data_IF_128250759831
#
_entry.id   IF_128250759831
#
_cell.length_a   1.000
_cell.length_b   1.000
_cell.length_c   1.000
_cell.angle_alpha   90.00
_cell.angle_beta   90.00
_cell.angle_gamma   90.00
#
_symmetry.space_group_name_H-M   'P 1'
#
loop_
_entity.id
_entity.type
_entity.pdbx_description
1 polymer ?
#
# COMPACT_ATOMS: atom_id res chain seq x y z
N UNK A 1 -50.37 -9.34 26.80
CA UNK A 1 -49.64 -10.01 25.78
C UNK A 1 -49.03 -9.83 24.64
N UNK A 2 -49.72 -8.99 23.74
CA UNK A 2 -49.50 -9.34 22.50
C UNK A 2 -48.72 -7.60 22.51
N UNK A 3 -48.66 -6.59 23.43
CA UNK A 3 -47.98 -5.20 22.84
C UNK A 3 -46.46 -5.54 23.15
N UNK A 4 -45.68 -6.67 23.61
CA UNK A 4 -44.81 -7.34 23.97
C UNK A 4 -43.92 -7.88 22.88
N UNK A 5 -44.91 -8.34 22.13
CA UNK A 5 -44.42 -9.47 20.49
C UNK A 5 -44.32 -8.27 19.95
N UNK A 6 -45.35 -7.49 19.42
CA UNK A 6 -45.06 -6.09 18.29
C UNK A 6 -44.14 -5.50 18.57
N UNK A 7 -43.62 -5.26 20.00
CA UNK A 7 -42.56 -4.44 20.11
C UNK A 7 -40.62 -5.09 20.00
N UNK A 8 -40.65 -6.68 19.97
CA UNK A 8 -39.70 -7.09 19.61
C UNK A 8 -39.65 -7.38 18.31
N UNK A 9 -41.17 -7.97 17.84
CA UNK A 9 -40.73 -7.78 16.24
C UNK A 9 -40.65 -6.87 15.35
N UNK A 10 -40.79 -5.44 15.88
CA UNK A 10 -40.41 -4.14 15.51
C UNK A 10 -38.69 -4.25 15.48
N UNK A 11 -38.59 -4.27 16.85
CA UNK A 11 -36.72 -4.40 17.06
C UNK A 11 -36.07 -5.16 16.02
N UNK A 12 -36.53 -6.14 15.73
CA UNK A 12 -36.24 -7.51 14.91
C UNK A 12 -35.79 -6.55 13.51
N UNK A 13 -36.44 -6.18 13.05
CA UNK A 13 -36.94 -5.65 11.88
C UNK A 13 -36.06 -4.44 11.49
N UNK A 14 -35.99 -3.74 12.85
CA UNK A 14 -34.93 -2.68 12.37
C UNK A 14 -33.33 -2.87 12.62
N UNK A 15 -33.09 -4.49 13.17
CA UNK A 15 -31.86 -4.17 13.39
C UNK A 15 -31.79 -4.96 11.98
N UNK A 16 -32.62 -5.72 11.45
CA UNK A 16 -31.73 -6.29 9.97
C UNK A 16 -32.14 -5.22 8.87
N UNK A 17 -32.93 -4.53 8.80
CA UNK A 17 -32.30 -2.94 7.96
C UNK A 17 -31.06 -2.57 8.27
N UNK A 18 -30.45 -2.41 9.42
CA UNK A 18 -29.19 -1.92 9.92
C UNK A 18 -27.90 -2.85 9.21
N UNK A 19 -28.32 -4.11 8.88
CA UNK A 19 -27.86 -5.62 8.17
C UNK A 19 -27.33 -5.45 7.03
N UNK A 20 -26.67 -4.49 6.30
CA UNK A 20 -26.17 -4.46 5.68
C UNK A 20 -24.13 -5.09 5.92
N UNK A 21 -24.20 -6.18 5.36
CA UNK A 21 -22.69 -7.04 4.84
C UNK A 21 -22.14 -5.83 4.36
N UNK A 22 -20.68 -4.79 5.06
CA UNK A 22 -20.25 -4.34 4.31
C UNK A 22 -19.01 -4.91 3.28
N UNK A 23 -19.35 -4.91 1.92
CA UNK A 23 -19.02 -5.44 1.25
C UNK A 23 -17.86 -4.53 0.49
N UNK A 24 -16.92 -4.12 1.31
CA UNK A 24 -16.25 -2.76 1.00
C UNK A 24 -14.85 -3.07 0.71
N UNK A 25 -14.58 -4.34 1.62
CA UNK A 25 -13.21 -5.04 1.00
C UNK A 25 -12.65 -5.92 -0.39
N UNK A 26 -11.77 -4.88 -1.20
CA UNK A 26 -11.56 -5.32 -1.92
C UNK A 26 -10.52 -6.77 -1.88
N UNK A 27 -10.56 -7.75 -2.65
CA UNK A 27 -10.11 -9.11 -2.83
C UNK A 27 -8.45 -8.56 -2.78
N UNK A 28 -8.00 -9.90 -1.73
CA UNK A 28 -6.57 -9.33 -1.08
C UNK A 28 -5.79 -10.83 -1.81
N UNK A 29 -4.90 -10.68 -2.34
CA UNK A 29 -4.04 -11.65 -2.85
C UNK A 29 -2.87 -11.69 -0.90
N UNK A 30 -3.26 -13.13 -0.53
CA UNK A 30 -2.55 -13.03 0.60
C UNK A 30 -1.15 -13.95 0.00
N UNK A 31 -0.09 -14.01 -0.43
CA UNK A 31 0.71 -14.88 -1.22
C UNK A 31 1.72 -15.37 0.31
N UNK A 32 2.49 -16.02 -0.06
CA UNK A 32 3.25 -16.37 0.78
C UNK A 32 4.29 -15.65 1.69
N UNK A 33 4.39 -15.94 3.19
CA UNK A 33 4.87 -15.12 4.29
C UNK A 33 6.42 -15.98 4.60
N UNK A 34 6.70 -16.65 3.41
CA UNK A 34 7.91 -16.89 3.40
C UNK A 34 9.26 -15.77 3.74
N UNK A 35 10.21 -16.41 4.59
CA UNK A 35 11.07 -14.96 4.72
C UNK A 35 12.33 -14.74 3.97
N UNK A 36 12.61 -15.64 2.95
CA UNK A 36 13.25 -16.18 1.67
C UNK A 36 12.66 -15.28 0.90
N UNK A 37 13.68 -15.26 -0.32
CA UNK A 37 13.06 -14.61 -1.52
C UNK A 37 13.18 -15.11 -2.52
N UNK A 38 13.16 -16.56 -2.12
CA UNK A 38 13.14 -17.96 -3.69
C UNK A 38 11.81 -18.25 -3.81
N UNK A 39 10.87 -17.69 -3.38
CA UNK A 39 9.58 -17.56 -3.46
C UNK A 39 9.30 -17.58 -5.39
N UNK A 40 8.11 -18.01 -5.97
CA UNK A 40 7.46 -17.68 -7.01
C UNK A 40 7.20 -15.74 -7.01
N UNK A 41 7.47 -15.40 -8.27
CA UNK A 41 7.04 -13.63 -8.39
C UNK A 41 5.95 -13.84 -8.74
N UNK A 42 4.97 -14.90 -9.09
CA UNK A 42 3.74 -14.65 -9.04
C UNK A 42 2.65 -14.61 -7.92
N UNK A 43 3.39 -14.62 -7.01
CA UNK A 43 2.97 -14.82 -4.94
C UNK A 43 3.12 -13.97 -4.67
N UNK A 44 3.55 -12.68 -5.34
CA UNK A 44 3.32 -11.18 -4.97
C UNK A 44 1.97 -10.63 -4.25
N UNK A 45 1.93 -10.26 -3.01
CA UNK A 45 1.03 -9.58 -2.23
C UNK A 45 0.54 -8.35 -2.81
N UNK A 46 -0.78 -8.45 -2.93
CA UNK A 46 -1.68 -7.16 -3.67
C UNK A 46 -3.07 -7.17 -3.54
N UNK A 47 -3.80 -5.89 -3.94
CA UNK A 47 -5.14 -5.73 -3.97
C UNK A 47 -5.53 -6.00 -5.57
N UNK A 48 -6.32 -7.01 -5.87
CA UNK A 48 -6.82 -7.52 -7.02
C UNK A 48 -7.18 -6.13 -7.68
N UNK A 49 -6.71 -6.11 -8.73
CA UNK A 49 -7.69 -4.84 -9.81
C UNK A 49 -8.95 -5.17 -10.47
N UNK A 50 -10.11 -4.30 -10.10
CA UNK A 50 -11.12 -4.43 -10.44
C UNK A 50 -11.16 -3.68 -11.98
N UNK A 51 -11.62 -4.20 -12.79
CA UNK A 51 -11.84 -4.17 -14.11
C UNK A 51 -11.71 -2.54 -14.67
N UNK A 52 -12.71 -1.75 -13.75
CA UNK A 52 -13.48 -0.89 -13.79
C UNK A 52 -12.32 0.84 -14.21
N UNK A 53 -12.14 -0.01 -12.44
CA UNK A 53 -10.77 1.21 -12.09
C UNK A 53 -9.56 1.23 -12.59
N UNK A 54 -8.80 1.68 -13.36
CA UNK A 54 -7.33 1.29 -13.71
C UNK A 54 -6.28 1.97 -13.20
N UNK A 55 -6.54 3.62 -12.40
CA UNK A 55 -5.72 4.05 -11.39
C UNK A 55 -6.63 4.95 -10.85
N UNK A 56 -6.02 5.53 -9.40
CA UNK A 56 -6.41 6.74 -8.24
C UNK A 56 -5.24 7.30 -8.48
N UNK A 57 -5.48 7.90 -7.10
CA UNK A 57 -4.89 8.42 -6.23
C UNK A 57 -5.01 7.86 -4.78
N UNK A 58 -4.08 7.07 -3.63
CA UNK A 58 -4.08 6.20 -3.18
C UNK A 58 -3.08 6.74 -2.06
N UNK A 59 -3.11 6.17 -0.49
CA UNK A 59 -2.44 6.92 0.53
C UNK A 59 -1.45 5.35 1.32
N UNK A 60 -0.04 5.56 1.44
CA UNK A 60 0.14 4.80 1.80
C UNK A 60 1.15 4.79 3.33
N UNK A 61 1.00 3.95 4.30
CA UNK A 61 1.83 4.77 5.60
C UNK A 61 3.24 4.40 6.05
N UNK A 62 4.12 5.29 6.12
CA UNK A 62 5.42 5.00 6.42
C UNK A 62 6.21 5.58 7.82
N UNK A 63 7.24 4.78 8.28
CA UNK A 63 7.52 5.66 9.45
C UNK A 63 8.44 6.52 9.45
N UNK A 64 8.78 7.78 9.49
CA UNK A 64 10.08 8.53 9.52
C UNK A 64 11.14 7.61 10.51
N UNK A 65 12.12 7.41 9.63
CA UNK A 65 13.34 7.00 10.59
C UNK A 65 14.57 7.61 9.26
N UNK A 66 15.93 7.68 9.90
CA UNK A 66 17.35 8.21 8.84
C UNK A 66 17.49 7.14 8.12
N UNK A 67 17.70 6.95 6.95
CA UNK A 67 17.93 8.92 5.98
C UNK A 67 16.96 9.19 5.43
N UNK A 68 15.49 8.20 5.78
CA UNK A 68 14.51 8.48 5.49
C UNK A 68 13.52 9.66 6.03
N UNK A 69 13.44 10.49 7.03
CA UNK A 69 13.26 11.64 8.31
C UNK A 69 12.98 12.74 7.65
N UNK A 70 12.65 13.04 6.47
CA UNK A 70 12.14 14.42 5.29
C UNK A 70 10.97 13.81 5.14
N UNK A 71 9.84 14.69 4.90
CA UNK A 71 8.90 14.67 3.33
C UNK A 71 9.56 14.61 2.31
N UNK A 72 10.83 15.43 1.99
CA UNK A 72 11.49 15.47 0.53
C UNK A 72 12.27 13.95 0.69
N UNK A 73 12.85 13.39 1.84
CA UNK A 73 13.48 12.12 1.29
C UNK A 73 12.45 10.93 0.94
N UNK A 74 11.55 11.09 2.00
CA UNK A 74 10.65 10.39 2.12
C UNK A 74 9.66 10.28 0.63
N UNK A 75 9.45 11.18 -0.11
CA UNK A 75 8.66 11.55 -1.03
C UNK A 75 9.69 10.50 -2.59
N UNK A 76 11.47 11.22 -2.31
CA UNK A 76 12.27 10.57 -3.08
C UNK A 76 11.93 9.12 -3.13
N UNK A 77 11.89 8.21 -1.77
CA UNK A 77 12.21 6.61 -1.82
C UNK A 77 10.94 6.40 -2.34
N UNK A 78 9.82 6.69 -2.14
CA UNK A 78 8.48 6.37 -2.41
C UNK A 78 8.04 7.08 -3.44
N UNK A 79 8.84 7.52 -4.40
CA UNK A 79 8.04 8.55 -5.72
C UNK A 79 7.24 9.11 -5.87
N UNK A 80 6.80 9.69 -4.88
CA UNK A 80 5.81 10.84 -4.42
C UNK A 80 6.11 12.39 -4.18
N UNK A 81 5.02 13.48 -3.87
CA UNK A 81 5.68 14.85 -4.13
C UNK A 81 5.74 15.32 -2.39
N UNK A 82 7.30 15.77 -1.97
CA UNK A 82 7.17 16.14 -1.31
C UNK A 82 6.40 16.92 -0.29
N UNK A 83 5.76 17.91 -1.38
CA UNK A 83 4.96 19.16 -0.35
C UNK A 83 3.35 18.92 -0.49
N UNK A 84 3.05 17.67 -1.64
CA UNK A 84 1.63 17.55 -0.47
C UNK A 84 1.72 16.25 0.78
N UNK A 85 3.20 15.50 0.67
CA UNK A 85 3.58 15.32 2.01
C UNK A 85 3.40 15.31 2.87
N UNK A 86 4.12 16.62 2.68
CA UNK A 86 4.40 18.04 3.86
C UNK A 86 3.10 18.40 4.55
N UNK A 87 2.28 18.60 3.49
CA UNK A 87 1.11 19.89 3.77
C UNK A 87 -0.42 18.38 3.83
N UNK A 88 -0.03 17.19 4.10
CA UNK A 88 -1.40 15.68 4.40
C UNK A 88 -0.77 15.93 6.17
N UNK A 89 0.16 16.02 6.43
CA UNK A 89 1.36 15.28 7.79
C UNK A 89 1.75 16.52 8.47
N UNK A 90 1.19 17.91 7.72
CA UNK A 90 1.15 19.23 8.82
C UNK A 90 3.04 18.94 9.16
N UNK A 91 3.72 18.63 8.56
CA UNK A 91 5.05 19.06 8.90
C UNK A 91 5.78 20.11 7.45
N UNK A 92 6.80 20.26 7.83
CA UNK A 92 7.60 20.96 6.92
C UNK A 92 8.83 20.08 5.60
N UNK A 93 8.49 20.31 4.72
CA UNK A 93 9.13 19.43 3.46
C UNK A 93 10.83 19.30 3.77
N UNK A 94 11.27 19.93 4.57
CA UNK A 94 12.79 19.88 4.94
C UNK A 94 13.43 19.66 6.32
N UNK A 95 12.22 19.40 7.41
CA UNK A 95 12.69 19.49 8.86
C UNK A 95 12.70 18.09 8.82
N UNK A 96 13.79 17.58 9.70
CA UNK A 96 13.66 16.12 10.44
C UNK A 96 12.20 16.14 11.21
N UNK A 97 11.28 15.02 10.34
CA UNK A 97 10.30 14.04 11.54
C UNK A 97 10.90 13.37 12.62
N UNK A 98 10.19 13.88 13.56
CA UNK A 98 10.62 12.37 15.06
C UNK A 98 10.84 10.92 14.55
N UNK A 99 11.69 10.43 14.48
CA UNK A 99 11.68 9.46 14.72
C UNK A 99 10.25 8.60 14.61
N UNK A 100 10.31 7.31 13.88
CA UNK A 100 8.93 6.43 14.36
C UNK A 100 7.68 7.43 14.29
N UNK A 101 7.51 8.35 13.90
CA UNK A 101 6.20 8.85 13.40
C UNK A 101 5.71 8.06 11.88
N UNK A 102 4.16 8.07 11.98
CA UNK A 102 3.53 7.40 11.11
C UNK A 102 3.36 8.95 10.23
N UNK A 103 3.66 8.97 8.68
CA UNK A 103 3.61 9.60 7.92
C UNK A 103 2.60 9.21 7.03
N UNK A 104 1.62 9.59 6.13
CA UNK A 104 0.51 9.36 5.16
C UNK A 104 1.34 9.67 3.56
N UNK A 105 1.38 9.10 3.19
CA UNK A 105 2.17 9.40 1.39
C UNK A 105 1.24 9.23 0.24
N UNK A 106 0.78 10.05 -0.25
CA UNK A 106 -0.06 10.05 -1.51
C UNK A 106 0.37 9.61 -2.75
N UNK A 107 0.13 8.15 -3.24
CA UNK A 107 0.76 7.72 -4.40
C UNK A 107 -0.49 7.73 -5.29
N UNK A 108 0.26 7.61 -6.99
CA UNK A 108 -0.55 7.09 -7.81
C UNK A 108 -0.34 5.77 -7.92
N UNK A 109 -1.40 5.57 -7.49
CA UNK A 109 -1.56 3.78 -7.56
C UNK A 109 -2.28 3.03 -8.99
N UNK A 110 -1.99 1.94 -9.68
CA UNK A 110 -2.26 1.56 -11.06
C UNK A 110 -2.43 0.21 -11.08
N UNK A 111 -3.02 -0.46 -12.10
CA UNK A 111 -3.44 -1.76 -12.03
C UNK A 111 -2.02 -1.87 -13.09
N UNK A 112 -1.69 -3.33 -12.62
CA UNK A 112 -0.15 -3.90 -13.16
C UNK A 112 -0.37 -5.60 -13.50
N UNK A 113 -0.53 -6.07 -14.49
CA UNK A 113 -0.86 -7.63 -14.46
C UNK A 113 -2.58 -7.63 -13.81
N UNK A 114 -2.66 -8.55 -12.56
CA UNK A 114 -3.72 -8.51 -12.21
C UNK A 114 -4.18 -7.51 -10.50
N UNK A 115 -2.92 -6.70 -10.26
CA UNK A 115 -2.96 -6.13 -8.64
C UNK A 115 -2.70 -4.95 -8.53
N UNK A 116 -3.31 -3.94 -7.67
CA UNK A 116 -2.77 -2.49 -7.94
C UNK A 116 -1.15 -2.60 -7.01
N UNK A 117 -0.57 -1.76 -7.62
CA UNK A 117 0.97 -1.09 -7.23
C UNK A 117 1.37 -0.08 -7.61
N UNK A 118 2.29 0.89 -7.06
CA UNK A 118 2.31 2.22 -7.56
C UNK A 118 4.72 1.68 -7.77
N UNK A 119 4.75 2.45 -8.67
CA UNK A 119 6.52 2.15 -8.86
C UNK A 119 7.13 3.23 -8.56
N UNK A 120 8.02 2.79 -8.04
CA UNK A 120 9.30 3.60 -7.42
C UNK A 120 10.46 3.35 -7.30
N UNK A 121 11.37 4.16 -8.21
CA UNK A 121 13.06 4.01 -8.53
C UNK A 121 13.69 4.19 -6.87
N UNK A 122 14.46 2.72 -7.17
CA UNK A 122 15.76 2.83 -5.93
C UNK A 122 16.75 2.66 -6.61
N UNK A 123 17.96 3.07 -5.98
CA UNK A 123 19.52 3.01 -6.35
C UNK A 123 19.98 2.21 -5.11
N UNK A 124 20.48 0.93 -6.03
CA UNK A 124 21.26 0.22 -5.02
C UNK A 124 22.43 0.58 -4.25
N UNK A 125 22.31 0.70 -2.87
CA UNK A 125 23.38 0.84 -1.84
C UNK A 125 24.26 -0.46 -1.06
N UNK A 126 25.27 -0.31 -1.22
CA UNK A 126 26.15 -1.21 -0.65
C UNK A 126 25.41 -1.98 0.21
N UNK A 127 25.63 -3.37 0.25
CA UNK A 127 25.35 -4.51 0.94
C UNK A 127 23.25 -4.59 1.15
N UNK A 128 23.12 -4.05 -0.15
CA UNK A 128 21.67 -4.16 -0.25
C UNK A 128 21.35 -5.48 -0.69
N UNK A 129 20.01 -5.72 -0.27
CA UNK A 129 19.55 -7.28 -0.57
C UNK A 129 17.65 -6.85 -1.44
N UNK A 130 17.49 -7.53 -1.94
CA UNK A 130 16.06 -7.62 -1.91
C UNK A 130 15.16 -7.72 -0.71
N UNK A 131 15.76 -8.65 -0.10
CA UNK A 131 14.87 -8.75 0.88
C UNK A 131 15.10 -7.71 2.16
N UNK A 132 16.74 -6.94 2.27
CA UNK A 132 16.60 -5.92 3.15
C UNK A 132 15.86 -4.20 2.74
N UNK A 133 16.07 -4.35 1.45
CA UNK A 133 15.31 -3.13 0.85
C UNK A 133 13.71 -3.40 0.80
N UNK A 134 12.93 -4.20 0.51
CA UNK A 134 11.81 -4.41 1.28
C UNK A 134 11.05 -4.88 2.31
N UNK A 135 11.68 -5.22 2.98
CA UNK A 135 12.24 -4.99 4.74
C UNK A 135 12.22 -4.14 5.53
N UNK A 136 13.29 -3.51 5.58
CA UNK A 136 14.13 -2.44 6.08
C UNK A 136 13.70 -0.99 5.40
N UNK A 137 14.29 -0.88 4.24
CA UNK A 137 13.78 0.61 3.68
C UNK A 137 12.76 1.01 3.29
N UNK A 138 11.47 -0.26 2.75
CA UNK A 138 10.22 -0.17 2.00
C UNK A 138 9.46 -0.63 3.22
N UNK A 139 9.79 -1.01 4.23
CA UNK A 139 9.07 -1.18 5.17
C UNK A 139 8.29 -2.49 5.79
N UNK A 140 8.09 -3.30 4.40
CA UNK A 140 6.97 -4.44 4.08
C UNK A 140 5.71 -3.47 3.01
N UNK A 141 6.09 -2.32 2.45
CA UNK A 141 5.58 -2.04 1.36
C UNK A 141 5.41 -2.67 -0.18
N UNK A 142 6.30 -3.36 0.27
CA UNK A 142 6.75 -4.36 -0.93
C UNK A 142 7.09 -5.39 -0.80
N UNK A 143 7.43 -6.69 -1.38
CA UNK A 143 8.14 -7.74 -0.86
C UNK A 143 9.34 -8.18 -1.89
N UNK A 144 10.28 -9.11 -1.18
CA UNK A 144 10.99 -9.73 -2.16
C UNK A 144 11.09 -10.25 -3.55
N UNK A 145 9.82 -10.78 -3.55
CA UNK A 145 9.32 -11.59 -4.23
C UNK A 145 8.84 -10.22 -5.61
N UNK A 146 7.87 -9.48 -5.16
CA UNK A 146 7.60 -8.60 -6.25
C UNK A 146 8.69 -7.90 -6.53
N UNK A 147 9.56 -7.49 -6.06
CA UNK A 147 11.27 -7.01 -6.50
C UNK A 147 11.87 -8.02 -7.61
N UNK A 148 12.19 -9.16 -7.29
CA UNK A 148 12.26 -9.94 -8.66
C UNK A 148 11.75 -10.01 -9.16
N UNK A 149 10.44 -10.28 -9.32
CA UNK A 149 9.27 -10.30 -10.36
C UNK A 149 9.72 -8.77 -11.12
N UNK A 150 9.59 -8.11 -10.85
CA UNK A 150 9.96 -6.87 -11.49
C UNK A 150 11.54 -6.13 -12.43
N UNK A 151 12.45 -6.98 -11.46
CA UNK A 151 13.77 -6.75 -12.16
C UNK A 151 14.75 -7.88 -12.71
N UNK A 152 15.58 -7.45 -13.19
CA UNK A 152 16.49 -8.87 -13.87
C UNK A 152 17.67 -8.86 -12.78
N UNK A 153 17.66 -8.32 -12.52
CA UNK A 153 18.96 -8.49 -11.57
C UNK A 153 19.48 -10.00 -10.83
N UNK A 154 19.89 -10.34 -10.58
CA UNK A 154 20.65 -11.93 -9.65
C UNK A 154 20.31 -11.60 -8.43
N UNK A 155 19.19 -12.02 -7.47
CA UNK A 155 18.91 -12.22 -6.29
C UNK A 155 20.34 -11.87 -5.26
N UNK A 156 20.93 -13.06 -5.74
CA UNK A 156 22.11 -12.96 -4.61
C UNK A 156 23.35 -12.00 -5.08
N UNK A 157 23.38 -11.04 -6.16
CA UNK A 157 24.30 -10.30 -6.78
C UNK A 157 23.81 -9.06 -7.50
N UNK A 158 23.22 -8.08 -6.73
CA UNK A 158 22.30 -6.88 -6.74
C UNK A 158 23.61 -6.01 -7.04
N UNK A 159 24.07 -5.44 -8.25
CA UNK A 159 24.75 -4.05 -8.51
C UNK A 159 25.35 -3.34 -8.05
N UNK A 160 25.63 -2.35 -6.90
CA UNK A 160 25.72 -1.34 -6.50
C UNK A 160 25.39 -0.35 -7.76
N UNK A 161 24.88 0.87 -7.21
CA UNK A 161 24.34 2.03 -8.28
C UNK A 161 23.28 1.20 -9.24
N UNK A 162 22.65 0.31 -9.18
CA UNK A 162 21.70 -0.51 -9.53
C UNK A 162 20.43 0.18 -9.62
N UNK A 163 19.57 0.54 -10.58
CA UNK A 163 18.40 1.41 -10.38
C UNK A 163 17.70 0.09 -10.20
N UNK A 164 16.54 0.13 -9.12
CA UNK A 164 15.95 -0.57 -9.26
C UNK A 164 14.52 0.08 -9.33
N UNK A 165 13.52 -0.61 -9.79
CA UNK A 165 11.69 -0.76 -9.81
C UNK A 165 11.24 -1.13 -8.65
N UNK A 166 10.85 -0.98 -7.71
CA UNK A 166 10.38 -1.25 -6.66
C UNK A 166 8.55 -0.95 -7.01
N UNK A 167 7.79 -1.82 -6.74
CA UNK A 167 6.72 -2.22 -6.99
C UNK A 167 6.15 -2.36 -5.47
N UNK A 168 5.36 -0.95 -4.99
CA UNK A 168 4.77 -0.59 -3.87
C UNK A 168 3.41 -1.23 -3.63
N UNK A 169 2.89 -1.65 -3.06
CA UNK A 169 1.68 -2.25 -3.07
C UNK A 169 0.67 -1.12 -2.53
N UNK A 170 -0.63 -0.75 -3.32
CA UNK A 170 -1.33 0.33 -2.94
C UNK A 170 -3.40 -0.62 -3.35
N UNK A 171 -4.16 0.32 -2.95
CA UNK A 171 -5.51 0.01 -3.42
C UNK A 171 -6.00 0.93 -4.02
N UNK A 172 -6.81 0.63 -4.94
CA UNK A 172 -7.89 1.94 -5.64
C UNK A 172 -9.26 1.36 -4.39
N UNK A 173 -10.58 2.30 -4.84
CA UNK A 173 -11.60 2.04 -4.44
C UNK A 173 -12.20 1.25 -5.73
N UNK A 174 -13.37 0.21 -5.07
CA UNK A 174 -13.43 -0.53 -5.80
C UNK A 174 -15.25 0.42 -6.33
N UNK A 175 -15.87 -0.14 -7.74
CA UNK A 175 -17.02 0.34 -8.16
C UNK A 175 -17.93 0.97 -6.98
N UNK A 176 -18.24 -0.19 -6.19
CA UNK A 176 -19.36 0.04 -4.78
C UNK A 176 -18.84 1.18 -4.26
N UNK A 177 -17.12 1.49 -3.80
CA UNK A 177 -16.70 2.46 -2.91
C UNK A 177 -17.34 3.86 -3.77
N UNK A 178 -17.07 3.88 -4.73
CA UNK A 178 -16.53 5.13 -5.98
C UNK A 178 -17.75 5.76 -5.88
N UNK A 179 -18.94 4.49 -6.26
CA UNK A 179 -20.34 4.59 -5.96
C UNK A 179 -20.89 5.71 -5.13
N UNK A 180 -20.69 5.31 -3.63
CA UNK A 180 -20.50 5.77 -2.22
C UNK A 180 -19.93 7.27 -2.01
N UNK A 181 -18.81 7.51 -3.24
CA UNK A 181 -18.46 8.99 -2.84
C UNK A 181 -17.17 8.93 -2.43
N UNK A 182 -16.28 7.62 -2.50
CA UNK A 182 -14.84 7.50 -2.12
C UNK A 182 -14.10 7.56 -3.27
N UNK A 183 -13.20 8.23 -3.12
CA UNK A 183 -12.99 8.63 -4.40
C UNK A 183 -10.98 8.31 -4.16
N UNK A 184 -10.69 8.05 -3.18
CA UNK A 184 -9.43 8.10 -2.71
C UNK A 184 -9.33 6.64 -1.66
N UNK A 185 -7.76 5.92 -1.62
CA UNK A 185 -7.87 5.03 -0.40
C UNK A 185 -6.49 4.60 -0.16
#
# INVERSE_FOLDING_TARGET
>A
MELFSFSILYACLCLSLFYQPARTQQAYINGSTLWNCSGNPATSKGYLCDASVKSCEAFVTFRSRAPHDTAISIAYLLGSEASKIASINKVSASDKIPSNKLIVVPVSCSCSGNIFQHYSPYTVIKNDTYFKTANDTYQGLTTCQAMIGQNYYDPENIPVGAVLTVPVRCACPSENQTADGITSR
#
